data_IF_188396242366
#
_entry.id   IF_188396242366
#
_cell.length_a   1.000
_cell.length_b   1.000
_cell.length_c   1.000
_cell.angle_alpha   90.00
_cell.angle_beta   90.00
_cell.angle_gamma   90.00
#
_symmetry.space_group_name_H-M   'P 1'
#
loop_
_entity.id
_entity.type
_entity.pdbx_description
1 polymer ?
#
# COMPACT_ATOMS: atom_id res chain seq x y z
N UNK A 1 -0.23 2.51 -17.12
CA UNK A 1 -0.63 0.69 -16.81
C UNK A 1 1.41 0.08 -16.76
N UNK A 2 1.50 0.20 -15.50
CA UNK A 2 2.97 -0.73 -14.96
C UNK A 2 2.65 -2.11 -15.48
N UNK A 3 3.35 -2.37 -16.46
CA UNK A 3 3.57 -3.69 -16.71
C UNK A 3 4.56 -4.78 -16.00
N UNK A 4 4.66 -6.15 -16.43
CA UNK A 4 5.30 -6.87 -15.69
C UNK A 4 5.63 -7.01 -13.71
N UNK A 5 4.46 -7.26 -13.17
CA UNK A 5 4.56 -7.13 -11.84
C UNK A 5 4.83 -8.59 -11.51
N UNK A 6 5.70 -8.90 -10.67
CA UNK A 6 5.02 -10.31 -10.57
C UNK A 6 4.84 -10.16 -9.04
N UNK A 7 3.31 -10.21 -9.25
CA UNK A 7 2.88 -10.14 -7.68
C UNK A 7 1.51 -10.97 -7.48
N UNK A 8 1.59 -11.69 -7.28
CA UNK A 8 0.40 -12.76 -6.12
C UNK A 8 -0.71 -12.60 -5.53
N UNK A 9 -1.71 -13.03 -5.84
CA UNK A 9 -2.81 -12.68 -4.76
C UNK A 9 -2.76 -14.44 -4.05
N UNK A 10 -2.34 -14.60 -2.74
CA UNK A 10 -2.52 -15.60 -2.44
C UNK A 10 -3.77 -16.20 -1.10
N UNK A 11 -4.56 -17.18 -0.51
CA UNK A 11 -5.54 -17.46 -0.01
C UNK A 11 -5.38 -18.34 1.16
N UNK A 12 -5.15 -17.99 2.06
CA UNK A 12 -5.26 -19.20 3.47
C UNK A 12 -6.33 -20.29 3.70
N UNK A 13 -5.98 -21.56 4.38
CA UNK A 13 -7.39 -22.00 4.73
C UNK A 13 -8.53 -21.37 5.34
N UNK A 14 -8.48 -20.15 5.83
CA UNK A 14 -9.19 -19.68 6.93
C UNK A 14 -9.94 -18.38 5.93
N UNK A 15 -9.93 -18.43 4.72
CA UNK A 15 -9.87 -17.55 3.26
C UNK A 15 -9.49 -16.20 3.60
N UNK A 16 -8.26 -16.10 4.12
CA UNK A 16 -7.59 -14.49 4.67
C UNK A 16 -7.22 -14.48 3.43
N UNK A 17 -6.99 -13.25 2.79
CA UNK A 17 -5.88 -12.80 1.27
C UNK A 17 -4.73 -12.25 1.88
N UNK A 18 -4.09 -12.61 1.05
CA UNK A 18 -2.43 -11.87 1.42
C UNK A 18 -1.64 -11.76 0.12
N UNK A 19 -0.93 -10.64 -0.16
CA UNK A 19 -0.33 -10.50 -1.13
C UNK A 19 1.11 -10.75 -1.74
N UNK A 20 1.67 -11.90 -2.18
CA UNK A 20 2.98 -11.90 -2.30
C UNK A 20 3.63 -10.93 -3.43
N UNK A 21 4.46 -10.43 -2.88
CA UNK A 21 5.69 -9.62 -3.78
C UNK A 21 6.51 -10.38 -4.36
N UNK A 22 7.09 -10.87 -5.06
CA UNK A 22 8.00 -12.01 -6.31
C UNK A 22 9.52 -10.89 -5.87
N UNK A 23 9.14 -10.11 -6.50
CA UNK A 23 10.27 -9.15 -7.10
C UNK A 23 10.57 -7.61 -6.13
N UNK A 24 11.71 -7.59 -5.32
CA UNK A 24 11.96 -6.70 -4.84
C UNK A 24 12.78 -5.42 -5.66
N UNK A 25 11.31 -4.70 -6.12
CA UNK A 25 11.91 -3.75 -7.02
C UNK A 25 13.09 -2.84 -6.37
N UNK A 26 12.49 -1.71 -5.05
CA UNK A 26 13.10 -1.24 -4.64
C UNK A 26 13.99 -1.07 -3.48
N UNK A 27 15.49 -1.84 -3.56
CA UNK A 27 16.45 -2.23 -3.31
C UNK A 27 17.80 -1.14 -2.44
N UNK A 28 17.68 -1.31 -1.49
CA UNK A 28 18.19 0.25 -0.50
C UNK A 28 19.13 -1.01 0.22
N UNK A 29 20.00 -0.97 0.25
CA UNK A 29 21.60 -1.51 0.89
C UNK A 29 21.30 -0.87 2.40
N UNK A 30 21.52 0.34 2.40
CA UNK A 30 21.47 1.36 3.48
C UNK A 30 20.28 2.41 3.52
N UNK A 31 19.68 2.68 2.94
CA UNK A 31 18.32 3.79 2.52
C UNK A 31 17.57 3.50 1.39
N UNK A 32 16.25 3.89 1.48
CA UNK A 32 15.80 3.66 0.09
C UNK A 32 15.54 5.07 -0.68
N UNK A 33 16.07 4.81 -1.68
CA UNK A 33 15.53 6.06 -2.70
C UNK A 33 14.35 6.15 -2.85
N UNK A 34 13.04 7.41 -2.61
CA UNK A 34 12.13 7.52 -2.28
C UNK A 34 11.75 8.44 -4.07
N UNK A 35 12.96 9.19 -4.23
CA UNK A 35 12.22 9.85 -5.44
C UNK A 35 11.98 8.38 -6.57
N UNK A 36 12.64 7.53 -6.46
CA UNK A 36 12.32 6.13 -7.73
C UNK A 36 11.30 5.49 -6.98
N UNK A 37 10.78 5.29 -5.98
CA UNK A 37 9.23 5.40 -5.42
C UNK A 37 7.97 6.00 -5.96
N UNK A 38 8.47 7.32 -5.62
CA UNK A 38 7.71 8.40 -6.34
C UNK A 38 7.54 8.16 -7.92
N UNK A 39 8.15 8.25 -8.69
CA UNK A 39 8.39 8.38 -9.97
C UNK A 39 7.63 7.10 -10.70
N UNK A 40 7.82 5.78 -9.80
CA UNK A 40 7.04 4.87 -9.28
C UNK A 40 5.56 4.60 -9.68
N UNK A 41 5.28 5.92 -8.47
CA UNK A 41 3.38 5.71 -7.67
C UNK A 41 2.91 6.75 -9.48
N UNK A 42 4.03 7.33 -9.86
CA UNK A 42 3.20 8.51 -11.13
C UNK A 42 2.62 7.45 -12.15
N UNK A 43 3.41 6.35 -12.14
CA UNK A 43 2.29 5.36 -13.37
C UNK A 43 1.22 4.53 -13.31
N UNK A 44 0.96 4.93 -11.74
CA UNK A 44 -0.71 4.42 -11.92
C UNK A 44 -1.57 5.59 -11.47
N UNK A 45 -1.11 6.88 -11.67
CA UNK A 45 -1.91 8.29 -11.87
C UNK A 45 -3.09 7.73 -12.99
N UNK A 46 -4.54 8.10 -12.52
CA UNK A 46 -5.40 8.32 -13.38
C UNK A 46 -5.92 6.59 -13.32
N UNK A 47 -5.64 5.55 -13.00
CA UNK A 47 -5.96 4.22 -13.00
C UNK A 47 -6.72 4.23 -12.01
N UNK A 48 -7.74 2.72 -11.52
CA UNK A 48 -8.64 2.51 -10.58
C UNK A 48 -8.20 1.18 -10.39
N UNK A 49 -9.05 0.63 -9.17
CA UNK A 49 -8.69 -0.39 -8.58
C UNK A 49 -9.63 -1.12 -7.74
N UNK A 50 -10.63 -2.16 -8.08
CA UNK A 50 -11.69 -2.57 -7.08
C UNK A 50 -11.55 -3.48 -6.04
N UNK A 51 -12.12 -3.02 -4.99
CA UNK A 51 -12.35 -3.89 -3.95
C UNK A 51 -13.05 -5.35 -3.88
N UNK A 52 -12.73 -6.72 -3.99
CA UNK A 52 -13.24 -7.49 -4.59
C UNK A 52 -14.39 -7.85 -3.58
N UNK A 53 -14.41 -7.61 -2.27
CA UNK A 53 -15.32 -8.01 -1.37
C UNK A 53 -16.47 -6.87 -1.57
N UNK A 54 -16.47 -5.65 -2.13
CA UNK A 54 -17.27 -4.01 -2.01
C UNK A 54 -17.52 -3.74 -3.25
N UNK A 55 -16.84 -4.04 -4.60
CA UNK A 55 -17.16 -3.33 -5.68
C UNK A 55 -16.52 -2.15 -4.94
N UNK A 56 -16.19 -2.00 -4.51
CA UNK A 56 -15.97 -0.19 -4.21
C UNK A 56 -14.45 0.40 -5.60
N UNK A 57 -15.05 1.00 -6.30
CA UNK A 57 -13.56 1.51 -6.73
C UNK A 57 -12.89 2.61 -6.56
N UNK A 58 -11.47 2.68 -6.00
CA UNK A 58 -10.33 3.12 -5.38
C UNK A 58 -9.65 3.60 -6.25
N UNK A 59 -9.86 5.21 -6.90
CA UNK A 59 -8.94 5.71 -7.82
C UNK A 59 -7.57 6.15 -7.33
N UNK A 60 -6.94 6.00 -8.08
CA UNK A 60 -4.95 6.52 -8.08
C UNK A 60 -5.04 8.44 -8.66
N UNK A 61 -5.35 9.25 -7.58
CA UNK A 61 -4.75 10.66 -7.64
C UNK A 61 -3.51 10.93 -7.74
N UNK A 62 -3.47 12.60 -8.39
CA UNK A 62 -1.54 12.85 -8.23
C UNK A 62 -1.52 13.21 -7.19
N UNK A 63 -2.43 13.24 -6.03
CA UNK A 63 -1.67 13.38 -4.44
C UNK A 63 -1.02 12.06 -4.13
N UNK A 64 -1.21 11.01 -4.39
CA UNK A 64 -0.55 9.49 -3.65
C UNK A 64 1.21 9.75 -3.92
N UNK A 65 1.43 10.04 -4.96
CA UNK A 65 2.88 9.90 -5.12
C UNK A 65 4.07 10.82 -3.87
N UNK A 66 3.04 11.92 -3.73
CA UNK A 66 3.59 12.96 -2.79
C UNK A 66 3.71 12.69 -1.22
N UNK A 67 1.78 11.92 -1.00
CA UNK A 67 1.86 11.59 0.44
C UNK A 67 2.61 10.71 0.61
N UNK A 68 2.64 9.42 -0.46
CA UNK A 68 3.35 8.22 0.19
C UNK A 68 5.24 8.30 0.28
N UNK A 69 5.44 9.23 -0.42
CA UNK A 69 6.32 9.31 -0.13
C UNK A 69 7.34 10.41 0.68
N UNK A 70 6.55 11.72 0.80
CA UNK A 70 7.23 13.01 1.06
C UNK A 70 6.54 12.87 2.81
N UNK A 71 5.44 12.11 3.42
CA UNK A 71 4.64 12.17 5.04
C UNK A 71 5.76 11.71 5.78
N UNK A 72 5.60 12.60 6.99
CA UNK A 72 6.17 12.55 7.99
C UNK A 72 6.13 11.16 8.97
N UNK A 73 5.21 10.29 8.65
CA UNK A 73 5.34 9.03 8.86
C UNK A 73 6.37 8.17 8.03
N UNK A 74 6.49 8.63 6.75
CA UNK A 74 7.35 7.70 6.15
C UNK A 74 9.15 8.27 6.23
N UNK A 75 9.22 9.69 7.03
CA UNK A 75 10.24 9.85 7.47
C UNK A 75 10.73 9.20 8.35
N UNK A 76 9.76 8.95 9.64
CA UNK A 76 9.89 7.83 10.70
C UNK A 76 10.40 6.38 10.35
N UNK A 77 10.15 6.05 9.14
CA UNK A 77 10.35 4.37 8.57
C UNK A 77 11.93 4.59 8.44
N UNK A 78 12.28 3.26 8.85
CA UNK A 78 13.99 2.54 8.77
C UNK A 78 13.69 1.07 8.34
N UNK A 79 15.30 0.67 7.76
CA UNK A 79 15.04 -0.52 7.85
C UNK A 79 13.94 -1.64 7.14
N UNK A 80 13.60 -2.48 7.84
CA UNK A 80 12.85 -3.64 7.25
C UNK A 80 11.65 -3.24 6.72
N UNK A 81 11.30 -2.05 7.25
CA UNK A 81 9.57 -1.28 7.38
C UNK A 81 10.15 -0.01 6.20
N UNK A 82 11.17 0.47 6.30
CA UNK A 82 10.90 1.45 5.03
C UNK A 82 11.00 0.59 3.50
N UNK A 83 11.97 -0.58 3.63
CA UNK A 83 12.11 -1.42 2.43
C UNK A 83 10.28 -1.91 2.20
N UNK A 84 9.81 -2.49 3.25
CA UNK A 84 8.10 -2.97 3.30
C UNK A 84 7.13 -1.92 2.34
N UNK A 85 7.50 -0.54 2.76
CA UNK A 85 6.59 0.33 2.53
C UNK A 85 6.58 0.42 0.87
N UNK A 86 8.26 0.84 0.29
CA UNK A 86 8.42 1.28 -0.36
C UNK A 86 8.26 -0.04 -1.71
N UNK A 87 7.98 -1.44 -1.43
CA UNK A 87 7.85 -2.40 -2.08
C UNK A 87 6.36 -2.45 -2.05
N UNK A 88 5.39 -2.00 -1.55
CA UNK A 88 4.21 -2.24 -0.97
C UNK A 88 3.43 -1.35 -2.24
N UNK A 89 4.30 -0.25 -2.71
CA UNK A 89 3.70 0.26 -3.99
C UNK A 89 4.00 -0.64 -5.47
N UNK A 90 4.48 -1.05 -5.45
CA UNK A 90 4.68 -2.35 -6.96
C UNK A 90 3.46 -3.26 -6.69
N UNK A 91 2.47 -3.49 -5.78
CA UNK A 91 1.56 -4.21 -5.41
C UNK A 91 0.45 -3.53 -5.00
N UNK A 92 -0.07 -2.08 -5.29
CA UNK A 92 -1.20 -1.30 -5.32
C UNK A 92 -2.22 -1.98 -5.91
N UNK A 93 -2.43 -2.46 -6.86
CA UNK A 93 -3.78 -2.64 -7.49
C UNK A 93 -4.50 -4.15 -6.17
N UNK A 94 -3.08 -5.25 -6.00
CA UNK A 94 -3.71 -6.37 -5.57
C UNK A 94 -4.03 -6.05 -4.20
N UNK A 95 -3.02 -5.17 -3.43
CA UNK A 95 -3.35 -4.74 -1.86
C UNK A 95 -4.72 -4.02 -1.38
N UNK A 96 -5.31 -3.14 -3.47
CA UNK A 96 -6.68 -2.84 -2.93
C UNK A 96 -8.04 -3.69 -2.94
N UNK A 97 -7.59 -4.73 -4.27
CA UNK A 97 -8.82 -5.62 -4.43
C UNK A 97 -8.52 -6.94 -3.09
N UNK A 98 -7.79 -7.13 -2.36
CA UNK A 98 -7.72 -7.74 -1.18
C UNK A 98 -8.12 -6.74 0.46
N UNK A 99 -8.52 -5.95 0.00
CA UNK A 99 -8.90 -4.54 1.05
C UNK A 99 -10.09 -5.17 1.60
N UNK A 100 -9.92 -5.28 3.42
CA UNK A 100 -11.06 -5.90 4.16
C UNK A 100 -11.10 -4.87 5.38
N UNK A 101 -12.21 -4.89 6.48
CA UNK A 101 -12.23 -4.20 7.42
C UNK A 101 -11.97 -2.39 6.89
N UNK A 102 -13.14 -2.27 6.34
CA UNK A 102 -13.49 -0.90 6.09
C UNK A 102 -14.01 -0.01 7.62
N UNK A 103 -13.04 1.04 8.14
CA UNK A 103 -13.05 1.82 9.31
C UNK A 103 -13.08 3.34 8.73
N UNK A 104 -14.64 4.19 8.89
CA UNK A 104 -14.83 5.41 9.03
C UNK A 104 -14.34 6.11 10.01
N UNK A 105 -13.65 7.49 9.31
CA UNK A 105 -13.39 9.05 9.68
C UNK A 105 -13.95 10.07 9.49
N UNK A 106 -14.42 10.59 10.51
CA UNK A 106 -15.05 12.21 9.48
C UNK A 106 -13.82 12.52 9.26
N UNK A 107 -13.44 13.51 8.53
CA UNK A 107 -12.61 14.90 8.55
C UNK A 107 -13.03 16.28 9.52
N UNK A 108 -11.44 16.50 10.24
CA UNK A 108 -11.30 17.10 11.30
C UNK A 108 -10.58 18.27 10.89
N UNK A 109 -10.16 18.49 9.68
CA UNK A 109 -9.06 19.59 8.75
C UNK A 109 -9.56 19.66 7.99
N UNK A 110 -9.55 21.14 7.85
CA UNK A 110 -10.14 22.23 7.40
C UNK A 110 -9.41 22.05 5.50
N UNK A 111 -7.97 22.53 5.83
CA UNK A 111 -7.30 21.47 4.53
C UNK A 111 -7.43 20.50 3.59
N UNK A 112 -8.06 19.79 3.91
CA UNK A 112 -8.79 18.67 3.43
C UNK A 112 -10.43 18.60 3.16
N UNK A 113 -10.99 19.88 3.44
CA UNK A 113 -12.45 19.68 2.92
C UNK A 113 -12.92 19.70 1.96
N UNK A 114 -12.33 19.36 0.29
CA UNK A 114 -12.64 19.20 -0.68
C UNK A 114 -12.01 17.53 -0.96
N UNK A 115 -10.60 17.30 -0.37
CA UNK A 115 -10.44 15.78 -0.86
C UNK A 115 -10.91 15.04 -0.22
N UNK A 116 -11.63 15.58 0.92
CA UNK A 116 -11.89 14.43 1.78
C UNK A 116 -13.25 14.74 2.79
N UNK A 117 -13.94 15.23 1.95
CA UNK A 117 -15.32 16.11 2.32
C UNK A 117 -16.07 15.13 2.89
N UNK A 118 -16.38 13.46 2.24
CA UNK A 118 -17.32 13.08 2.91
C UNK A 118 -16.29 11.57 3.97
N UNK A 119 -15.29 12.49 4.40
CA UNK A 119 -14.94 11.48 5.28
C UNK A 119 -13.52 10.72 4.93
N UNK A 120 -12.66 9.84 5.50
CA UNK A 120 -11.88 8.89 5.26
C UNK A 120 -11.80 7.43 5.69
N UNK A 121 -11.88 6.71 4.84
CA UNK A 121 -11.90 5.02 5.27
C UNK A 121 -10.25 4.54 5.55
N UNK A 122 -10.52 3.56 6.58
CA UNK A 122 -9.34 2.81 6.28
C UNK A 122 -9.63 1.21 6.13
N UNK A 123 -8.67 0.17 5.55
CA UNK A 123 -9.01 -0.77 4.79
C UNK A 123 -7.53 -1.40 5.54
N UNK A 124 -7.68 -2.36 5.80
CA UNK A 124 -6.72 -3.87 6.50
C UNK A 124 -6.25 -4.32 5.21
N UNK A 125 -4.93 -4.16 4.90
CA UNK A 125 -4.10 -5.44 4.16
C UNK A 125 -2.97 -6.42 4.51
N UNK A 126 -2.75 -7.26 3.82
CA UNK A 126 -1.32 -8.08 4.32
C UNK A 126 -0.63 -8.12 2.97
N UNK A 127 0.34 -7.98 3.09
CA UNK A 127 1.56 -8.51 1.82
C UNK A 127 2.87 -9.35 2.82
N UNK A 128 3.53 -9.86 1.54
CA UNK A 128 4.54 -10.59 2.12
C UNK A 128 6.04 -10.30 0.99
N UNK A 129 7.18 -10.23 1.79
CA UNK A 129 8.32 -9.86 0.54
C UNK A 129 9.08 -11.24 1.10
N UNK A 130 9.81 -11.60 -0.14
CA UNK A 130 10.94 -12.45 0.26
C UNK A 130 12.07 -12.57 0.92
N UNK A 131 12.84 -12.99 1.52
CA UNK A 131 13.89 -13.01 1.93
C UNK A 131 15.07 -13.55 1.11
N UNK A 132 15.82 -13.53 0.74
CA UNK A 132 17.18 -14.27 -0.23
C UNK A 132 18.60 -14.26 0.89
N UNK A 133 19.14 -15.64 1.00
CA UNK A 133 20.24 -15.22 1.46
C UNK A 133 20.98 -16.75 -0.08
N UNK A 134 22.60 -15.55 -0.33
CA UNK A 134 23.27 -16.19 -1.29
C UNK A 134 22.17 -17.05 -2.39
N UNK A 135 21.83 -15.82 -2.91
CA UNK A 135 20.30 -15.82 -3.63
C UNK A 135 19.25 -17.07 -3.90
N UNK A 136 19.43 -17.86 -2.65
CA UNK A 136 18.42 -18.50 -2.36
C UNK A 136 16.99 -17.96 -1.86
N UNK A 137 16.02 -18.61 -1.94
CA UNK A 137 14.75 -17.81 -1.47
C UNK A 137 14.57 -18.69 -0.18
N UNK A 138 14.65 -18.07 0.76
CA UNK A 138 14.75 -18.62 2.25
C UNK A 138 13.48 -18.62 2.67
N UNK A 139 13.23 -17.41 2.86
CA UNK A 139 11.38 -17.44 3.50
C UNK A 139 10.55 -16.03 2.81
N UNK A 140 9.54 -15.57 3.22
CA UNK A 140 8.55 -14.25 3.32
C UNK A 140 8.62 -13.81 4.29
N UNK A 141 8.98 -12.61 4.63
CA UNK A 141 8.23 -11.90 5.84
C UNK A 141 6.92 -11.29 5.36
N UNK A 142 6.62 -11.47 6.11
CA UNK A 142 4.50 -11.38 6.05
C UNK A 142 4.63 -9.84 7.11
N UNK A 143 3.89 -8.86 6.07
CA UNK A 143 3.81 -7.33 6.74
C UNK A 143 1.97 -7.12 6.96
N UNK A 144 1.34 -6.19 8.10
CA UNK A 144 0.45 -5.99 8.23
C UNK A 144 0.38 -4.05 7.68
N UNK A 145 -0.36 -3.68 7.37
CA UNK A 145 -0.36 -1.96 6.79
C UNK A 145 -2.11 -2.13 6.61
N UNK A 146 -2.38 -0.69 6.47
CA UNK A 146 -3.72 0.20 6.15
C UNK A 146 -3.36 0.78 4.83
N UNK A 147 -4.37 0.73 4.00
CA UNK A 147 -4.34 1.76 3.07
C UNK A 147 -5.79 2.70 3.89
N UNK A 148 -4.83 4.01 3.28
CA UNK A 148 -5.86 5.04 3.84
C UNK A 148 -6.38 6.01 2.89
N UNK A 149 -7.84 6.02 2.61
CA UNK A 149 -8.67 6.44 1.17
C UNK A 149 -9.36 7.55 1.97
N UNK A 150 -9.38 8.48 0.99
CA UNK A 150 -10.16 9.95 0.97
C UNK A 150 -11.45 10.02 0.19
N UNK A 151 -12.42 10.39 0.74
CA UNK A 151 -13.79 10.21 0.07
C UNK A 151 -13.62 11.74 -0.58
N UNK A 152 -13.16 12.21 -1.61
CA UNK A 152 -13.39 13.73 -2.27
C UNK A 152 -15.33 14.34 -2.41
N UNK A 153 -15.04 15.91 -2.46
CA UNK A 153 -16.12 16.10 -2.92
C UNK A 153 -16.79 15.66 -4.11
N UNK A 154 -16.09 15.14 -5.04
CA UNK A 154 -16.61 14.82 -6.41
C UNK A 154 -17.36 13.71 -6.23
N UNK A 155 -17.23 12.53 -5.23
CA UNK A 155 -17.93 11.73 -4.87
C UNK A 155 -17.27 10.05 -5.13
N UNK A 156 -15.69 10.34 -5.63
CA UNK A 156 -15.01 9.47 -5.84
C UNK A 156 -13.96 9.23 -4.35
N UNK A 157 -13.70 8.20 -4.08
CA UNK A 157 -12.11 7.31 -3.15
C UNK A 157 -10.89 7.42 -4.13
N UNK A 158 -10.30 7.94 -3.09
CA UNK A 158 -8.66 7.95 -3.90
C UNK A 158 -7.58 7.13 -2.90
N UNK A 159 -6.81 6.36 -3.64
CA UNK A 159 -5.95 6.03 -2.61
C UNK A 159 -4.91 7.05 -1.91
N UNK A 160 -4.90 7.37 -0.58
CA UNK A 160 -3.79 8.76 -0.23
C UNK A 160 -2.56 8.42 0.52
N UNK A 161 -2.79 6.95 1.21
CA UNK A 161 -1.62 6.62 1.49
C UNK A 161 -1.39 4.93 2.28
N UNK A 162 -0.32 4.33 1.80
CA UNK A 162 -0.76 3.03 2.76
C UNK A 162 0.23 3.53 4.45
N UNK A 163 -0.52 3.26 5.43
CA UNK A 163 0.32 3.35 6.73
C UNK A 163 0.62 2.18 7.26
N UNK A 164 0.92 2.31 8.68
CA UNK A 164 1.31 1.20 9.32
C UNK A 164 1.82 0.32 9.05
N UNK A 165 2.77 0.53 8.58
CA UNK A 165 3.45 -1.23 7.72
C UNK A 165 4.33 -1.40 8.34
N UNK A 166 4.10 -2.74 9.19
CA UNK A 166 4.52 -3.71 10.47
C UNK A 166 4.54 -5.04 10.18
N UNK A 167 6.06 -5.46 9.99
CA UNK A 167 6.36 -6.81 10.11
C UNK A 167 5.38 -7.73 11.24
N UNK A 168 4.44 -8.71 10.92
CA UNK A 168 4.39 -9.70 11.78
C UNK A 168 5.28 -10.34 12.32
N UNK A 169 5.38 -10.50 13.52
CA UNK A 169 5.93 -11.09 14.80
C UNK A 169 5.43 -12.21 14.93
N UNK A 170 6.34 -13.43 14.22
CA UNK A 170 5.71 -14.60 15.22
C UNK A 170 5.61 -14.71 16.26
N UNK A 171 4.55 -15.12 16.70
CA UNK A 171 4.38 -14.85 18.40
C UNK A 171 5.34 -16.67 18.61
N UNK A 172 6.72 -16.29 19.60
CA UNK A 172 6.79 -17.59 19.69
C UNK A 172 6.33 -18.67 20.24
#
# INVERSE_FOLDING_TARGET
MIENRNVNIITDADGKKLVLINDIRFKGKRQIDWDDVKQYLEGYVGDYYEIEESAERIYIGNELPEEYTESESRKSLMGANAKAKANAATAIPELIQIASNPAFEENRKEKHNKNAKFGWYRYDVRFALPVYEENVLVRYNIFHARLLINHAENGRKYLYDILAVKKETSKP
#
